data_IF_830574617060
#
_entry.id   IF_830574617060
#
_cell.length_a   1.000
_cell.length_b   1.000
_cell.length_c   1.000
_cell.angle_alpha   90.00
_cell.angle_beta   90.00
_cell.angle_gamma   90.00
#
_symmetry.space_group_name_H-M   'P 1'
#
loop_
_entity.id
_entity.type
_entity.pdbx_description
1 polymer ?
#
# COMPACT_ATOMS: atom_id res chain seq x y z
N UNK A 1 -0.05 16.75 -23.22
CA UNK A 1 -0.11 15.71 -23.38
C UNK A 1 0.94 15.32 -22.31
N UNK A 2 1.41 16.07 -20.91
CA UNK A 2 2.32 15.58 -19.79
C UNK A 2 1.09 15.48 -18.61
N UNK A 3 0.27 15.24 -18.86
CA UNK A 3 -0.97 15.47 -17.28
C UNK A 3 -2.30 14.41 -17.68
N UNK A 4 -2.22 13.35 -18.56
CA UNK A 4 -2.84 11.99 -18.24
C UNK A 4 -2.08 11.24 -17.19
N UNK A 5 -3.00 11.88 -16.24
CA UNK A 5 -2.64 11.13 -13.81
C UNK A 5 -2.03 10.05 -14.25
N UNK A 6 -0.71 9.36 -14.21
CA UNK A 6 0.02 8.88 -14.04
C UNK A 6 -0.77 8.26 -13.00
N UNK A 7 -1.29 8.33 -11.89
CA UNK A 7 -1.66 7.38 -10.72
C UNK A 7 -3.22 7.01 -10.72
N UNK A 8 -3.89 6.97 -12.23
CA UNK A 8 -4.71 6.80 -12.34
C UNK A 8 -4.68 5.30 -13.24
N UNK A 9 -3.45 5.03 -13.61
CA UNK A 9 -3.19 4.10 -14.52
C UNK A 9 -3.40 2.72 -13.53
N UNK A 10 -4.17 1.49 -14.21
CA UNK A 10 -3.77 0.85 -13.95
C UNK A 10 -2.40 0.25 -13.83
N UNK A 11 -2.33 -0.95 -12.75
CA UNK A 11 -0.77 -1.97 -12.97
C UNK A 11 -0.56 -2.64 -14.05
N UNK A 12 -1.34 -3.31 -15.01
CA UNK A 12 -1.29 -3.39 -16.08
C UNK A 12 -0.83 -2.29 -16.86
N UNK A 13 -1.60 -1.15 -17.23
CA UNK A 13 -1.00 -0.28 -18.55
C UNK A 13 0.09 0.34 -17.41
N UNK A 14 -0.01 0.36 -16.74
CA UNK A 14 1.79 1.52 -15.65
C UNK A 14 2.79 -0.08 -16.00
N UNK A 15 2.53 -1.05 -15.90
CA UNK A 15 3.85 -2.40 -15.98
C UNK A 15 3.73 -2.06 -17.44
N UNK A 16 3.30 -2.27 -18.33
CA UNK A 16 3.59 -1.99 -20.05
C UNK A 16 3.84 -0.68 -20.03
N UNK A 17 3.75 0.13 -19.86
CA UNK A 17 4.52 1.70 -20.01
C UNK A 17 5.63 1.59 -19.71
N UNK A 18 6.30 0.96 -18.43
CA UNK A 18 7.69 0.53 -18.03
C UNK A 18 8.22 0.08 -18.55
N UNK A 19 8.01 -1.29 -19.16
CA UNK A 19 8.48 -2.02 -19.77
C UNK A 19 8.96 -1.85 -21.38
N UNK A 20 7.67 -0.79 -21.85
CA UNK A 20 7.97 -0.39 -23.58
C UNK A 20 8.88 1.14 -22.76
N UNK A 21 9.62 1.72 -22.24
CA UNK A 21 10.17 2.97 -21.94
C UNK A 21 9.49 3.81 -21.93
N UNK A 22 8.11 4.27 -21.88
CA UNK A 22 7.45 5.11 -22.61
C UNK A 22 6.88 6.04 -20.49
N UNK A 23 7.63 5.38 -20.09
CA UNK A 23 7.69 5.83 -18.58
C UNK A 23 8.78 5.14 -17.56
N UNK A 24 9.89 5.69 -16.68
CA UNK A 24 10.13 5.26 -16.04
C UNK A 24 9.96 5.16 -14.88
N UNK A 25 10.34 4.20 -13.95
CA UNK A 25 9.98 4.22 -12.36
C UNK A 25 10.01 5.11 -11.38
N UNK A 26 11.09 5.88 -11.82
CA UNK A 26 11.77 6.62 -10.66
C UNK A 26 10.25 8.39 -11.18
N UNK A 27 10.04 8.54 -12.96
CA UNK A 27 8.57 9.01 -13.10
C UNK A 27 7.28 8.70 -12.38
N UNK A 28 7.20 7.75 -12.25
CA UNK A 28 5.76 7.43 -11.84
C UNK A 28 6.06 7.05 -10.74
N UNK A 29 6.66 6.96 -9.85
CA UNK A 29 7.15 6.72 -8.20
C UNK A 29 7.34 8.50 -7.64
N UNK A 30 7.74 9.31 -8.14
CA UNK A 30 7.64 11.18 -7.96
C UNK A 30 6.27 11.37 -8.34
N UNK A 31 5.61 11.28 -8.91
CA UNK A 31 3.92 11.65 -9.52
C UNK A 31 3.19 10.86 -7.97
N UNK A 32 3.56 9.79 -7.47
CA UNK A 32 2.71 9.00 -6.41
C UNK A 32 3.22 10.02 -5.05
N UNK A 33 4.53 10.46 -4.87
CA UNK A 33 5.20 11.14 -3.76
C UNK A 33 4.66 12.33 -3.82
N UNK A 34 4.18 13.18 -4.93
CA UNK A 34 3.68 14.48 -4.96
C UNK A 34 2.21 14.64 -4.68
N UNK A 35 1.66 13.33 -5.13
CA UNK A 35 -0.03 13.45 -4.81
C UNK A 35 -0.22 13.16 -3.03
N UNK A 36 1.05 12.02 -2.59
CA UNK A 36 0.75 11.73 -1.20
C UNK A 36 1.35 13.32 -0.59
N UNK A 37 2.11 13.43 -0.90
CA UNK A 37 2.17 15.50 -0.23
C UNK A 37 0.96 16.00 -0.05
N UNK A 38 0.73 16.10 -1.41
CA UNK A 38 -0.65 17.05 -1.52
C UNK A 38 -2.00 16.46 -1.03
N UNK A 39 -2.29 15.59 -0.64
CA UNK A 39 -3.55 15.22 -0.89
C UNK A 39 -3.67 14.25 0.60
N UNK A 40 -2.64 13.72 1.59
CA UNK A 40 -2.50 12.71 2.35
C UNK A 40 -2.51 13.55 3.76
N UNK A 41 -2.52 14.93 3.68
CA UNK A 41 -2.43 15.86 5.17
C UNK A 41 -4.28 16.08 5.59
N UNK A 42 -5.12 15.63 3.80
CA UNK A 42 -6.45 15.67 3.94
C UNK A 42 -7.20 13.99 4.40
N UNK A 43 -6.72 13.04 3.89
CA UNK A 43 -6.92 11.96 3.58
C UNK A 43 -6.66 11.08 5.09
N UNK A 44 -5.05 11.40 5.79
CA UNK A 44 -4.58 10.49 6.20
C UNK A 44 -4.50 8.92 6.16
N UNK A 45 -3.64 8.31 5.17
CA UNK A 45 -4.10 7.37 4.81
C UNK A 45 -2.61 6.54 5.11
N UNK A 46 -1.43 7.29 5.05
CA UNK A 46 -0.28 6.98 5.29
C UNK A 46 0.18 7.39 7.17
N UNK A 47 0.77 6.39 7.50
CA UNK A 47 1.27 6.60 9.00
C UNK A 47 3.03 6.99 8.58
N UNK A 48 3.73 6.31 7.42
CA UNK A 48 5.10 6.42 7.36
C UNK A 48 5.56 6.34 5.92
N UNK A 49 5.70 7.49 5.47
CA UNK A 49 6.21 7.80 3.92
C UNK A 49 7.38 7.68 3.94
N UNK A 50 7.77 6.51 3.01
CA UNK A 50 9.35 6.31 3.24
C UNK A 50 10.07 7.14 1.66
N UNK A 51 9.94 8.31 1.46
CA UNK A 51 10.29 9.30 0.29
C UNK A 51 11.42 8.66 -0.47
N UNK A 52 12.63 9.00 0.24
CA UNK A 52 13.91 8.83 -0.42
C UNK A 52 13.75 7.19 -0.20
N UNK A 53 13.87 6.17 0.36
CA UNK A 53 13.90 5.00 0.09
C UNK A 53 13.00 4.63 -1.30
N UNK A 54 11.63 4.93 -1.55
CA UNK A 54 10.96 4.74 -2.52
C UNK A 54 11.93 5.82 -3.61
N UNK A 55 11.97 6.49 -3.72
CA UNK A 55 13.45 7.16 -5.26
C UNK A 55 14.24 6.04 -5.26
N UNK A 56 15.19 5.58 -4.35
CA UNK A 56 15.90 4.79 -4.46
C UNK A 56 15.98 3.52 -5.44
N UNK A 57 14.81 3.18 -4.71
CA UNK A 57 14.60 1.84 -5.01
C UNK A 57 13.73 1.64 -6.79
N UNK A 58 13.44 3.10 -7.02
CA UNK A 58 13.01 3.73 -8.19
C UNK A 58 13.65 3.71 -9.39
N UNK A 59 15.07 4.63 -8.54
CA UNK A 59 16.30 4.60 -9.53
C UNK A 59 16.71 3.23 -10.23
N UNK A 60 17.08 2.76 -8.58
CA UNK A 60 17.33 1.13 -9.17
C UNK A 60 16.58 0.05 -10.05
N UNK A 61 14.80 0.48 -10.01
CA UNK A 61 14.20 -0.19 -10.95
C UNK A 61 14.35 0.55 -12.44
N UNK A 62 14.86 1.53 -12.49
CA UNK A 62 14.72 2.63 -13.80
C UNK A 62 16.52 1.67 -14.62
N UNK A 63 17.30 1.57 -13.65
CA UNK A 63 19.02 1.33 -13.90
C UNK A 63 18.28 -0.83 -14.45
N UNK A 64 17.96 -0.92 -13.66
CA UNK A 64 17.85 -2.77 -14.31
C UNK A 64 17.00 -2.64 -15.30
N UNK A 65 15.82 -2.04 -15.36
CA UNK A 65 14.83 -2.23 -16.83
C UNK A 65 15.73 -1.76 -17.90
N UNK A 66 16.61 -0.69 -17.91
CA UNK A 66 17.13 -0.07 -18.70
C UNK A 66 18.05 -1.28 -19.32
N UNK A 67 18.93 -1.99 -18.27
CA UNK A 67 19.70 -2.81 -18.60
C UNK A 67 18.70 -4.42 -18.96
N UNK A 68 17.68 -4.19 -19.58
CA UNK A 68 16.86 -5.33 -19.95
C UNK A 68 16.88 -6.47 -18.96
N UNK A 69 16.63 -5.74 -17.74
CA UNK A 69 16.70 -6.81 -16.12
C UNK A 69 15.57 -6.74 -15.57
N UNK A 70 14.21 -7.57 -15.86
CA UNK A 70 13.23 -6.64 -15.37
C UNK A 70 12.89 -8.36 -14.66
N UNK A 71 12.41 -7.81 -13.86
CA UNK A 71 11.99 -8.99 -12.06
C UNK A 71 10.60 -9.66 -12.29
N UNK A 72 9.75 -9.62 -13.47
CA UNK A 72 8.67 -9.64 -13.31
C UNK A 72 7.82 -8.59 -13.68
N UNK A 73 6.27 -9.09 -13.59
CA UNK A 73 4.95 -7.94 -14.02
C UNK A 73 4.59 -6.70 -13.35
N UNK A 74 5.45 -7.22 -11.81
CA UNK A 74 5.15 -5.84 -10.82
C UNK A 74 6.72 -5.25 -11.12
N UNK A 75 7.60 -5.43 -11.32
CA UNK A 75 9.12 -4.44 -11.81
C UNK A 75 8.73 -3.02 -11.45
N UNK A 76 9.13 -2.32 -10.96
CA UNK A 76 9.22 -0.68 -10.63
C UNK A 76 7.83 -0.45 -10.27
N UNK A 77 6.58 -0.98 -9.50
CA UNK A 77 5.46 -0.94 -9.61
C UNK A 77 5.30 -0.23 -7.97
N UNK A 78 5.17 1.24 -7.88
CA UNK A 78 4.69 1.85 -6.60
C UNK A 78 3.66 1.25 -5.62
N UNK A 79 4.32 0.29 -4.87
CA UNK A 79 2.62 0.35 -3.75
C UNK A 79 3.11 0.65 -2.26
N UNK A 80 1.71 0.41 -1.42
CA UNK A 80 2.32 0.74 -0.02
C UNK A 80 1.44 -0.67 0.65
N UNK A 81 2.18 -0.84 1.87
CA UNK A 81 2.08 -1.78 3.30
C UNK A 81 0.65 -1.32 3.85
N UNK A 82 -0.46 -2.09 4.15
CA UNK A 82 -0.85 -1.88 5.90
C UNK A 82 0.19 -2.18 6.99
N UNK A 83 -0.24 -0.91 8.00
CA UNK A 83 0.87 -0.64 9.18
C UNK A 83 0.99 -2.28 10.02
N UNK A 84 0.60 -3.15 9.70
CA UNK A 84 0.68 -4.47 10.28
C UNK A 84 1.86 -5.51 9.49
N UNK A 85 2.51 -5.39 8.25
CA UNK A 85 3.19 -6.15 7.78
C UNK A 85 4.45 -5.64 8.01
N UNK A 86 5.20 -6.58 8.83
CA UNK A 86 6.96 -6.03 8.52
C UNK A 86 7.62 -6.14 7.76
N UNK A 87 8.01 -5.00 7.85
CA UNK A 87 9.36 -4.19 6.53
C UNK A 87 10.70 -4.23 7.12
N UNK A 88 11.27 -4.70 6.60
CA UNK A 88 12.88 -4.52 7.11
C UNK A 88 13.41 -3.23 7.07
N UNK A 89 13.84 -2.40 8.18
CA UNK A 89 14.16 -1.19 8.46
C UNK A 89 13.36 0.05 8.40
N UNK A 90 11.84 -0.55 8.75
CA UNK A 90 10.64 0.79 7.88
C UNK A 90 10.02 0.19 9.13
N UNK A 91 9.26 1.33 10.39
CA UNK A 91 8.64 1.11 11.15
C UNK A 91 7.33 0.59 10.77
N UNK A 92 7.05 -0.34 11.69
CA UNK A 92 5.88 -1.21 12.16
C UNK A 92 5.08 -0.65 13.34
N UNK A 93 3.92 0.11 13.19
CA UNK A 93 3.43 0.59 14.48
C UNK A 93 2.13 -0.45 14.52
N UNK A 94 1.26 -1.30 13.87
CA UNK A 94 0.39 -1.75 14.29
C UNK A 94 -1.10 -0.33 14.27
N UNK A 95 -0.93 0.70 13.83
CA UNK A 95 -1.03 1.39 14.21
C UNK A 95 -1.34 1.64 15.76
N UNK A 96 -0.58 1.57 16.85
CA UNK A 96 -0.37 1.26 17.93
C UNK A 96 0.89 2.62 18.49
N UNK A 97 0.41 3.24 19.66
CA UNK A 97 1.55 3.47 20.75
C UNK A 97 3.08 2.79 20.96
N UNK A 98 1.96 1.21 20.94
CA UNK A 98 3.04 0.54 21.92
C UNK A 98 4.64 0.28 20.57
N UNK A 99 4.03 -0.08 19.70
CA UNK A 99 4.90 -0.41 18.64
C UNK A 99 5.45 1.05 17.57
N UNK A 100 5.20 2.06 18.40
CA UNK A 100 5.46 3.51 17.61
C UNK A 100 6.93 3.64 17.51
N UNK A 101 8.19 3.22 18.19
CA UNK A 101 9.97 3.22 17.84
C UNK A 101 10.19 1.60 17.24
N UNK A 102 9.13 0.67 16.91
CA UNK A 102 9.38 -0.53 16.67
C UNK A 102 9.99 -0.80 14.98
N UNK A 103 11.11 -1.08 14.24
CA UNK A 103 11.53 -0.79 13.21
C UNK A 103 12.31 -2.49 13.39
N UNK A 104 11.29 -3.33 12.26
CA UNK A 104 11.93 -5.03 11.85
C UNK A 104 13.40 -4.93 11.22
N UNK A 105 13.74 -5.88 11.68
CA UNK A 105 15.03 -6.87 11.09
C UNK A 105 14.55 -7.11 9.54
N UNK A 106 13.72 -7.95 9.85
CA UNK A 106 12.93 -8.88 8.87
C UNK A 106 11.77 -8.12 8.09
N UNK A 107 11.19 -8.54 7.01
CA UNK A 107 10.62 -8.48 5.99
C UNK A 107 9.47 -9.58 6.50
N UNK A 108 7.88 -9.58 6.58
CA UNK A 108 7.33 -10.41 6.03
C UNK A 108 7.37 -10.93 5.01
N UNK A 109 6.90 -12.29 5.01
CA UNK A 109 6.90 -12.73 3.79
C UNK A 109 6.18 -11.97 2.80
N UNK A 110 5.13 -11.32 2.54
CA UNK A 110 4.27 -10.59 1.85
C UNK A 110 4.94 -9.44 1.01
N UNK A 111 5.92 -8.68 1.86
CA UNK A 111 6.37 -7.90 2.01
C UNK A 111 8.07 -8.08 1.29
N UNK A 112 8.52 -8.72 1.91
CA UNK A 112 9.70 -9.82 0.90
C UNK A 112 9.18 -10.37 -0.39
N UNK A 113 8.28 -11.20 -0.75
CA UNK A 113 7.91 -11.34 -2.03
C UNK A 113 7.64 -10.06 -2.89
N UNK A 114 7.08 -9.19 -2.60
CA UNK A 114 6.84 -8.22 -3.78
C UNK A 114 8.03 -7.36 -3.79
N UNK A 115 9.08 -6.99 -2.96
CA UNK A 115 10.09 -6.31 -3.20
C UNK A 115 11.34 -7.14 -4.16
N UNK A 116 11.13 -8.83 -3.73
CA UNK A 116 11.87 -9.45 -4.70
C UNK A 116 11.15 -9.12 -5.81
N UNK A 117 10.19 -9.23 -6.17
CA UNK A 117 8.94 -8.91 -7.26
C UNK A 117 9.60 -7.57 -8.00
N UNK A 118 10.31 -6.71 -7.66
CA UNK A 118 11.12 -5.13 -7.78
C UNK A 118 10.40 -4.37 -7.34
N UNK A 119 9.27 -4.00 -6.51
CA UNK A 119 8.06 -3.50 -6.15
C UNK A 119 8.25 -2.33 -5.67
N UNK A 120 8.13 -1.23 -5.46
CA UNK A 120 8.85 0.04 -4.93
C UNK A 120 8.02 0.27 -3.74
N UNK A 121 8.61 0.90 -2.83
CA UNK A 121 7.57 0.44 -1.10
C UNK A 121 7.32 2.20 -1.52
N UNK A 122 6.37 3.12 -1.53
CA UNK A 122 5.68 4.23 -1.01
C UNK A 122 5.67 4.27 0.90
N UNK A 123 5.03 3.34 1.39
CA UNK A 123 4.96 3.05 2.91
C UNK A 123 4.43 2.70 3.48
N UNK A 124 3.61 3.09 4.70
CA UNK A 124 2.83 2.40 5.38
C UNK A 124 1.55 3.15 5.84
N UNK A 125 0.41 2.44 5.76
CA UNK A 125 -0.72 2.77 5.72
C UNK A 125 -1.51 2.48 7.16
N UNK A 126 -2.09 3.82 6.98
CA UNK A 126 -2.88 3.97 8.52
C UNK A 126 -4.33 2.51 8.77
N UNK A 127 -4.17 2.31 10.15
CA UNK A 127 -4.89 1.07 10.21
C UNK A 127 -5.44 1.54 11.77
N UNK A 128 -6.75 0.66 11.92
CA UNK A 128 -7.10 0.42 13.05
C UNK A 128 -6.66 -0.16 13.62
N UNK A 129 -6.13 0.73 15.21
CA UNK A 129 -4.68 -0.66 16.41
C UNK A 129 -5.15 -1.44 16.22
N UNK A 130 -4.00 -2.59 15.89
CA UNK A 130 -4.09 -4.04 15.94
C UNK A 130 -5.13 -4.24 14.82
N UNK A 131 -5.42 -3.62 13.85
CA UNK A 131 -6.86 -4.32 13.64
C UNK A 131 -8.05 -4.06 13.49
N UNK A 132 -8.24 -3.74 15.03
CA UNK A 132 -9.30 -4.22 15.71
C UNK A 132 -10.12 -3.15 15.70
N UNK A 133 -10.79 -3.02 14.65
CA UNK A 133 -11.98 -1.98 14.49
C UNK A 133 -12.35 -1.78 12.96
N UNK A 134 -13.63 -1.12 12.85
CA UNK A 134 -14.34 -0.85 11.38
C UNK A 134 -14.22 0.32 10.87
N UNK A 135 -13.62 1.35 11.43
CA UNK A 135 -13.68 2.38 10.90
C UNK A 135 -12.43 3.59 10.63
N UNK A 136 -11.33 2.80 11.36
CA UNK A 136 -10.20 3.43 11.00
C UNK A 136 -10.15 4.62 11.54
N UNK A 137 -10.68 5.21 12.23
CA UNK A 137 -10.61 6.17 13.38
C UNK A 137 -9.69 5.64 14.29
N UNK A 138 -8.15 6.08 13.96
CA UNK A 138 -7.28 6.24 15.14
C UNK A 138 -6.62 6.81 15.99
N UNK A 139 -6.54 6.68 17.10
CA UNK A 139 -6.26 7.78 18.12
C UNK A 139 -5.04 8.08 18.37
N UNK A 140 -3.90 7.42 17.36
CA UNK A 140 -2.76 7.75 18.10
C UNK A 140 -1.86 8.48 16.51
N UNK A 141 -2.37 8.05 15.58
CA UNK A 141 -2.22 8.68 13.93
C UNK A 141 -3.42 9.60 13.29
N UNK A 142 -4.56 9.49 14.36
CA UNK A 142 -5.63 9.96 13.70
C UNK A 142 -6.22 9.63 12.34
N UNK A 143 -7.56 10.37 11.74
CA UNK A 143 -9.14 9.18 11.38
C UNK A 143 -8.52 9.11 10.14
N UNK A 144 -8.42 8.41 9.21
CA UNK A 144 -8.22 8.05 7.98
C UNK A 144 -9.77 8.17 7.22
N UNK A 145 -10.01 9.81 5.89
CA UNK A 145 -11.10 9.55 5.63
C UNK A 145 -10.86 9.23 4.30
N UNK A 146 -12.49 8.99 3.83
CA UNK A 146 -13.08 8.69 2.81
C UNK A 146 -12.73 9.50 1.89
N UNK A 147 -11.73 9.28 0.11
CA UNK A 147 -11.51 9.69 -0.46
C UNK A 147 -13.37 10.90 -1.33
N UNK A 148 -14.51 10.02 -1.10
CA UNK A 148 -15.60 10.55 -2.03
C UNK A 148 -16.10 11.52 -0.86
N UNK A 149 -15.57 11.39 0.58
CA UNK A 149 -16.75 12.17 1.47
C UNK A 149 -15.39 12.50 2.32
N UNK A 150 -15.02 13.42 2.67
CA UNK A 150 -13.96 13.95 3.90
C UNK A 150 -14.21 13.64 5.42
N UNK A 151 -15.96 13.78 5.12
CA UNK A 151 -16.56 13.87 6.45
C UNK A 151 -16.88 12.41 6.74
N UNK A 152 -16.66 11.40 5.99
CA UNK A 152 -17.34 9.84 6.09
C UNK A 152 -15.84 8.94 6.75
N UNK A 153 -16.04 8.00 7.09
CA UNK A 153 -15.02 6.54 7.45
C UNK A 153 -14.57 6.01 6.26
N UNK A 154 -13.49 5.76 5.95
CA UNK A 154 -13.19 4.96 4.99
C UNK A 154 -13.28 3.18 4.94
N UNK A 155 -14.06 2.79 6.08
CA UNK A 155 -14.15 1.94 6.81
C UNK A 155 -12.82 0.95 7.74
N UNK A 156 -12.72 -0.14 8.17
CA UNK A 156 -11.30 -0.56 8.61
C UNK A 156 -11.37 -2.14 8.88
N UNK A 157 -10.16 -2.56 9.42
CA UNK A 157 -9.41 -1.88 9.94
C UNK A 157 -8.48 -1.28 8.57
N UNK A 158 -8.36 -1.70 7.42
CA UNK A 158 -7.62 -1.51 6.43
C UNK A 158 -8.07 -0.24 5.82
N UNK A 159 -8.66 0.88 6.49
CA UNK A 159 -8.97 2.03 5.77
C UNK A 159 -7.90 2.69 4.93
N UNK A 160 -6.78 3.08 5.47
CA UNK A 160 -5.55 3.40 4.58
C UNK A 160 -5.66 2.91 3.37
N UNK A 161 -5.08 1.34 3.36
CA UNK A 161 -5.21 1.16 2.10
C UNK A 161 -6.77 1.57 0.93
N UNK A 162 -7.88 1.15 1.76
CA UNK A 162 -8.51 1.36 0.62
C UNK A 162 -8.55 2.86 0.39
N UNK A 163 -8.64 3.98 1.03
CA UNK A 163 -8.21 5.67 0.97
C UNK A 163 -7.19 5.42 0.01
N UNK A 164 -5.66 5.22 0.16
CA UNK A 164 -4.79 5.35 -0.59
C UNK A 164 -5.42 5.08 -2.07
N UNK A 165 -5.54 4.40 -2.53
CA UNK A 165 -6.33 2.80 -3.63
C UNK A 165 -7.31 4.66 -4.58
N UNK A 166 -8.11 4.67 -3.40
CA UNK A 166 -9.44 5.67 -4.67
C UNK A 166 -8.86 6.77 -4.44
N UNK A 167 -7.62 7.79 -3.60
CA UNK A 167 -7.38 8.84 -3.87
C UNK A 167 -6.29 8.95 -4.82
N UNK A 168 -5.70 7.63 -5.07
CA UNK A 168 -4.60 7.29 -6.22
C UNK A 168 -3.48 8.33 -5.59
N UNK A 169 -3.06 7.35 -4.37
CA UNK A 169 -1.64 7.69 -3.78
C UNK A 169 -0.70 6.27 -3.83
N UNK A 170 -1.39 5.48 -4.08
CA UNK A 170 -0.59 3.91 -4.98
C UNK A 170 -1.00 3.07 -5.91
N UNK A 171 -0.58 1.96 -6.89
CA UNK A 171 -1.04 1.54 -8.14
C UNK A 171 -1.76 0.26 -7.55
N UNK A 172 -1.23 -0.24 -5.81
CA UNK A 172 -1.63 -1.19 -5.14
C UNK A 172 -1.60 -1.15 -3.64
N UNK A 173 -2.19 -1.70 -3.11
CA UNK A 173 -2.07 -1.92 -1.39
C UNK A 173 -2.45 -3.30 -0.88
N UNK A 174 -1.44 -3.45 0.18
CA UNK A 174 -1.97 -4.63 1.16
C UNK A 174 -2.45 -4.43 2.07
N UNK A 175 -3.53 -5.02 2.48
CA UNK A 175 -4.42 -4.84 3.92
C UNK A 175 -4.87 -6.47 4.48
N UNK A 176 -5.52 -6.42 5.35
CA UNK A 176 -5.34 -7.27 6.33
C UNK A 176 -7.40 -7.57 6.50
N UNK A 177 -7.94 -8.77 6.63
CA UNK A 177 -9.02 -8.92 6.56
C UNK A 177 -9.48 -10.01 7.98
N UNK A 178 -9.86 -10.23 9.11
CA UNK A 178 -10.42 -10.74 9.60
C UNK A 178 -11.54 -11.04 9.88
N UNK A 179 -12.47 -9.97 10.02
CA UNK A 179 -13.98 -9.72 9.76
C UNK A 179 -14.38 -8.76 8.41
N UNK A 180 -13.92 -9.23 7.52
CA UNK A 180 -14.46 -7.87 6.12
C UNK A 180 -13.41 -6.68 6.13
N UNK A 181 -12.07 -6.95 7.00
CA UNK A 181 -11.68 -5.71 7.24
C UNK A 181 -10.32 -5.44 5.40
N UNK A 182 -10.22 -5.98 4.91
CA UNK A 182 -10.54 -6.11 3.08
C UNK A 182 -12.00 -5.10 2.48
N UNK A 183 -12.87 -6.05 2.49
CA UNK A 183 -13.72 -6.19 1.71
C UNK A 183 -14.68 -4.63 2.11
N UNK A 184 -14.87 -4.38 3.62
CA UNK A 184 -15.63 -2.84 3.88
C UNK A 184 -14.59 -2.21 3.49
N UNK A 185 -13.27 -1.68 3.67
CA UNK A 185 -12.74 -0.25 3.23
C UNK A 185 -12.91 -0.52 1.30
N UNK A 186 -12.52 -1.55 0.77
CA UNK A 186 -13.14 -1.70 -1.14
C UNK A 186 -14.14 -0.90 -0.55
N UNK A 187 -15.53 -1.77 -0.31
CA UNK A 187 -16.77 -1.29 -0.74
C UNK A 187 -16.85 0.26 -0.31
N UNK A 188 -16.85 1.06 0.54
CA UNK A 188 -16.85 2.12 0.82
C UNK A 188 -16.12 2.83 0.27
N UNK A 189 -14.58 2.27 -0.17
CA UNK A 189 -13.91 3.68 -1.39
C UNK A 189 -14.02 3.01 -2.46
N UNK A 190 -14.79 2.32 -2.23
CA UNK A 190 -14.88 1.99 -4.37
C UNK A 190 -13.76 1.73 -4.92
N UNK A 191 -12.99 0.83 -4.47
CA UNK A 191 -12.18 -0.15 -5.13
C UNK A 191 -12.05 -1.64 -5.36
N UNK A 192 -11.07 -2.23 -5.75
CA UNK A 192 -11.24 -3.88 -5.50
C UNK A 192 -10.65 -4.02 -4.43
N UNK A 193 -10.99 -5.04 -3.29
CA UNK A 193 -10.20 -5.57 -2.51
C UNK A 193 -10.69 -7.44 -2.47
N UNK A 194 -9.53 -8.01 -2.32
CA UNK A 194 -9.70 -9.44 -2.13
C UNK A 194 -9.14 -10.20 -1.18
N UNK A 195 -10.09 -10.55 0.01
CA UNK A 195 -9.94 -11.73 0.88
C UNK A 195 -9.57 -13.11 0.14
N UNK A 196 -8.17 -14.13 0.07
CA UNK A 196 -8.16 -14.82 -0.46
C UNK A 196 -8.72 -15.79 0.23
N UNK A 197 -8.97 -17.36 -0.09
CA UNK A 197 -9.00 -18.61 0.54
C UNK A 197 -7.95 -18.46 1.98
N UNK A 198 -8.32 -18.85 2.82
CA UNK A 198 -7.24 -18.93 4.08
C UNK A 198 -6.44 -19.89 4.50
N UNK A 199 -5.15 -19.82 4.13
CA UNK A 199 -3.93 -20.17 4.38
C UNK A 199 -3.50 -19.79 2.48
N UNK A 200 -3.87 -18.91 2.03
CA UNK A 200 -3.52 -18.75 0.29
C UNK A 200 -1.83 -17.78 0.35
N UNK A 201 -2.50 -17.04 1.47
CA UNK A 201 -1.26 -16.11 1.46
C UNK A 201 -0.08 -16.47 2.82
N UNK A 202 0.69 -16.14 3.10
CA UNK A 202 1.47 -16.22 4.14
C UNK A 202 1.32 -15.02 4.81
N UNK A 203 1.00 -15.28 6.67
CA UNK A 203 0.94 -14.81 7.66
C UNK A 203 1.97 -14.01 8.31
N UNK A 204 3.37 -14.51 8.05
CA UNK A 204 4.38 -14.67 9.24
C UNK A 204 4.74 -13.45 8.45
N UNK A 205 5.12 -12.84 9.76
CA UNK A 205 5.87 -11.37 9.70
C UNK A 205 4.28 -9.97 10.00
N UNK A 206 3.07 -10.41 9.73
CA UNK A 206 2.39 -9.79 10.03
C UNK A 206 1.35 -9.96 11.20
N UNK A 207 1.40 -8.64 12.01
CA UNK A 207 0.77 -8.69 13.16
C UNK A 207 -0.16 -9.23 13.23
N UNK A 208 -0.66 -9.80 14.18
CA UNK A 208 -2.12 -10.82 14.65
C UNK A 208 -3.01 -10.12 14.78
N UNK A 209 -4.32 -10.57 14.67
CA UNK A 209 -5.41 -9.85 15.11
C UNK A 209 -6.16 -11.22 15.90
N UNK A 210 -6.01 -12.27 15.00
CA UNK A 210 -6.60 -13.74 14.82
C UNK A 210 -6.20 -14.68 14.08
N UNK A 211 -5.66 -15.44 14.89
CA UNK A 211 -4.51 -16.50 14.51
C UNK A 211 -5.47 -17.30 13.23
N UNK A 212 -6.48 -17.75 13.64
CA UNK A 212 -7.60 -18.41 12.29
C UNK A 212 -8.42 -17.88 11.69
N UNK A 213 -8.74 -16.53 11.76
CA UNK A 213 -9.62 -15.59 10.85
C UNK A 213 -8.95 -14.60 9.98
N UNK A 214 -7.40 -14.49 10.38
CA UNK A 214 -6.78 -13.43 9.59
C UNK A 214 -6.44 -13.92 8.32
N UNK A 215 -6.01 -12.83 7.39
CA UNK A 215 -6.08 -13.02 6.05
C UNK A 215 -5.29 -12.06 5.15
N UNK A 216 -4.19 -11.92 4.57
CA UNK A 216 -3.45 -11.37 3.81
C UNK A 216 -4.24 -11.04 2.35
N UNK A 217 -3.99 -9.59 1.94
CA UNK A 217 -5.01 -9.66 0.58
C UNK A 217 -4.55 -8.38 0.27
N UNK A 218 -4.64 -8.04 -1.10
CA UNK A 218 -4.67 -6.98 -1.90
C UNK A 218 -5.67 -6.04 -2.01
N UNK A 219 -5.59 -4.70 -2.02
CA UNK A 219 -6.43 -3.61 -2.56
C UNK A 219 -6.00 -2.62 -4.22
N UNK A 220 -6.77 -2.62 -5.10
CA UNK A 220 -6.50 -1.96 -6.54
C UNK A 220 -7.75 -1.76 -6.59
N UNK A 221 -7.32 -0.94 -8.18
CA UNK A 221 -8.37 -0.13 -8.60
C UNK A 221 -9.27 -0.75 -9.37
N UNK A 222 -8.43 -1.54 -10.07
CA UNK A 222 -9.01 -2.41 -11.37
C UNK A 222 -8.74 -4.06 -10.87
N UNK A 223 -9.65 -4.95 -11.44
CA UNK A 223 -9.66 -6.29 -10.72
C UNK A 223 -8.47 -7.08 -11.62
N UNK A 224 -7.94 -6.53 -12.57
CA UNK A 224 -7.20 -7.13 -13.71
C UNK A 224 -5.83 -6.54 -13.25
#
# INVERSE_FOLDING_TARGET
MKDINLAKLSIAHAAAALRAGELSPLELTEAYLDRIEALNPRVNAYITVTAERARDDARRATEELAAGRSRGPLHGIPIAHKDLYETAGIRTTGGSKIHADHIPTADSTVARKLREAGTILLGKLNTHEYAYGVTTNNPHYGPTRNPWDLARIPAGSSGGSGAAIAAGLATATTGSDTGGSIRMPASLCGVVGLKPTYGRVSKAGVLPLSWRFDHTGPLTRTVL
#
